data_IF_833892335696
#
_entry.id   IF_833892335696
#
_cell.length_a   1.000
_cell.length_b   1.000
_cell.length_c   1.000
_cell.angle_alpha   90.00
_cell.angle_beta   90.00
_cell.angle_gamma   90.00
#
_symmetry.space_group_name_H-M   'P 1'
#
loop_
_entity.id
_entity.type
_entity.pdbx_description
1 polymer ?
#
# COMPACT_ATOMS: atom_id res chain seq x y z
N UNK A 1 8.07 19.33 1.34
CA UNK A 1 7.69 19.28 2.72
C UNK A 1 7.35 18.66 3.26
N UNK A 2 7.10 17.07 3.88
CA UNK A 2 6.46 16.27 3.85
C UNK A 2 6.04 16.11 5.64
N UNK A 3 4.35 16.24 5.61
CA UNK A 3 4.04 16.41 6.76
C UNK A 3 3.82 14.97 7.62
N UNK A 4 4.54 14.80 9.08
CA UNK A 4 4.90 13.39 9.75
C UNK A 4 3.24 12.91 9.92
N UNK A 5 2.49 11.81 9.90
CA UNK A 5 1.11 11.61 10.60
C UNK A 5 1.42 10.94 11.37
N UNK A 6 0.65 10.80 12.43
CA UNK A 6 0.85 10.06 13.84
C UNK A 6 -0.48 9.30 13.71
N UNK A 7 -0.41 7.79 14.23
CA UNK A 7 -1.59 6.89 14.17
C UNK A 7 -1.16 6.22 15.80
N UNK A 8 -2.08 6.38 16.44
CA UNK A 8 -2.16 6.02 18.22
C UNK A 8 -2.71 4.93 18.09
N UNK A 9 -2.70 3.49 18.18
CA UNK A 9 -3.27 2.33 18.15
C UNK A 9 -2.34 1.85 19.22
N UNK A 10 -3.54 1.18 21.00
CA UNK A 10 -3.19 0.44 21.67
C UNK A 10 -3.43 -1.04 21.80
N UNK A 11 -3.17 -1.97 21.53
CA UNK A 11 -3.40 -3.47 21.88
C UNK A 11 -2.45 -4.03 22.26
N UNK A 12 -2.48 -5.41 23.11
CA UNK A 12 -1.88 -6.46 23.62
C UNK A 12 -1.81 -7.54 21.87
N UNK A 13 -0.78 -8.08 21.84
CA UNK A 13 -0.85 -9.60 21.11
C UNK A 13 -0.77 -8.51 19.89
N UNK A 14 0.10 -9.19 18.31
CA UNK A 14 0.79 -9.24 17.36
C UNK A 14 -0.11 -9.09 16.47
N UNK A 15 -0.72 -8.44 16.18
CA UNK A 15 -1.29 -7.37 15.99
C UNK A 15 -0.60 -7.23 14.62
N UNK A 16 -0.37 -7.13 13.54
CA UNK A 16 0.60 -6.33 12.60
C UNK A 16 0.68 -5.01 13.24
N UNK A 17 1.19 -4.42 14.16
CA UNK A 17 1.57 -3.15 15.06
C UNK A 17 1.09 -2.10 13.51
N UNK A 18 0.01 -1.67 13.37
CA UNK A 18 -0.80 -0.75 12.46
C UNK A 18 0.37 0.37 11.58
N UNK A 19 1.21 -0.52 10.77
CA UNK A 19 2.75 -0.18 10.57
C UNK A 19 2.18 1.30 10.00
N UNK A 20 2.56 2.57 10.56
CA UNK A 20 2.20 3.58 10.44
C UNK A 20 2.84 3.84 8.25
N UNK A 21 1.92 3.80 7.56
CA UNK A 21 2.12 3.93 6.22
C UNK A 21 2.23 5.36 5.74
N UNK A 22 3.50 5.94 5.75
CA UNK A 22 4.23 7.08 6.35
C UNK A 22 4.26 7.65 4.61
N UNK A 23 4.94 6.31 3.56
CA UNK A 23 5.33 6.97 2.71
C UNK A 23 4.17 6.36 1.68
N UNK A 24 3.24 7.22 0.79
CA UNK A 24 3.23 6.90 -0.23
C UNK A 24 3.27 7.21 -1.88
N UNK A 25 3.44 6.66 -2.68
CA UNK A 25 4.05 6.61 -3.73
C UNK A 25 2.81 6.16 -5.24
N UNK A 26 2.54 6.88 -5.71
CA UNK A 26 1.50 6.84 -6.87
C UNK A 26 2.44 6.74 -8.56
N UNK A 27 1.68 6.00 -9.15
CA UNK A 27 2.34 5.88 -10.64
C UNK A 27 1.00 5.13 -11.36
N UNK A 28 0.85 5.90 -12.85
CA UNK A 28 0.38 5.30 -14.37
C UNK A 28 0.36 3.98 -14.37
N UNK A 29 -0.48 3.02 -14.59
CA UNK A 29 -0.29 2.09 -15.00
C UNK A 29 -1.55 1.48 -16.11
N UNK A 30 -1.23 1.85 -17.55
CA UNK A 30 -2.29 2.31 -18.43
C UNK A 30 -3.10 2.96 -17.98
N UNK A 31 -4.43 2.87 -18.55
CA UNK A 31 -5.13 3.69 -17.63
C UNK A 31 -5.62 3.86 -16.13
N UNK A 32 -5.40 3.01 -15.20
CA UNK A 32 -5.48 2.91 -13.66
C UNK A 32 -4.32 3.63 -13.29
N UNK A 33 -4.46 3.29 -11.89
CA UNK A 33 -3.48 4.39 -11.18
C UNK A 33 -2.77 3.28 -9.94
N UNK A 34 -1.76 3.09 -9.90
CA UNK A 34 -1.05 2.11 -8.67
C UNK A 34 -0.56 3.04 -7.58
N UNK A 35 -0.82 2.71 -6.27
CA UNK A 35 -0.88 3.21 -4.99
C UNK A 35 -0.08 2.36 -4.06
N UNK A 36 1.47 2.78 -3.97
CA UNK A 36 1.97 1.83 -2.44
C UNK A 36 2.34 2.82 -1.39
N UNK A 37 1.76 2.32 -0.48
CA UNK A 37 1.67 2.34 0.80
C UNK A 37 2.42 1.80 1.72
N UNK A 38 3.09 2.22 1.95
CA UNK A 38 5.35 1.74 3.10
C UNK A 38 5.38 2.29 4.41
N UNK A 39 5.93 1.50 5.36
CA UNK A 39 6.03 2.38 6.50
C UNK A 39 7.32 2.69 6.46
N UNK A 40 8.02 2.59 5.58
CA UNK A 40 9.39 2.36 5.16
C UNK A 40 9.74 3.08 3.96
N UNK A 41 10.65 4.08 3.79
CA UNK A 41 11.32 4.80 2.32
C UNK A 41 11.02 3.54 1.66
N UNK A 42 10.67 3.38 0.07
CA UNK A 42 11.48 2.59 -0.86
C UNK A 42 11.99 3.51 -1.94
N UNK A 43 13.23 2.66 -2.19
CA UNK A 43 13.63 3.01 -3.84
C UNK A 43 12.87 2.82 -4.75
N UNK A 44 12.78 4.10 -5.29
CA UNK A 44 12.36 4.33 -7.09
C UNK A 44 12.00 3.00 -7.99
N UNK A 45 13.37 2.60 -8.06
CA UNK A 45 13.72 1.58 -8.71
C UNK A 45 12.89 -0.05 -8.22
N UNK A 46 12.72 -0.07 -6.99
CA UNK A 46 12.23 -1.13 -6.55
C UNK A 46 10.37 -0.92 -6.92
N UNK A 47 9.77 0.54 -6.96
CA UNK A 47 8.56 0.22 -7.57
C UNK A 47 7.81 -0.70 -8.45
N UNK A 48 8.73 -0.71 -9.91
CA UNK A 48 8.18 -1.58 -11.22
C UNK A 48 8.10 -3.22 -11.20
N UNK A 49 9.29 -3.60 -10.06
CA UNK A 49 10.00 -5.04 -9.98
C UNK A 49 9.13 -5.57 -8.65
N UNK A 50 8.25 -6.59 -8.80
CA UNK A 50 7.23 -6.92 -7.58
C UNK A 50 8.15 -7.99 -7.11
N UNK A 51 9.44 -8.85 -7.46
CA UNK A 51 10.55 -9.01 -7.00
C UNK A 51 11.06 -8.86 -5.99
N UNK A 52 11.45 -7.43 -6.48
CA UNK A 52 12.22 -6.88 -5.40
C UNK A 52 11.49 -6.44 -4.20
N UNK A 53 10.40 -5.57 -4.63
CA UNK A 53 9.17 -5.81 -3.28
C UNK A 53 8.94 -6.60 -2.53
N UNK A 54 9.24 -8.31 -2.94
CA UNK A 54 8.51 -9.21 -2.35
C UNK A 54 10.01 -9.45 -1.35
N UNK A 55 11.17 -9.02 -2.05
CA UNK A 55 12.15 -9.81 -1.23
C UNK A 55 12.51 -9.21 -0.04
N UNK A 56 12.63 -7.24 -0.36
CA UNK A 56 13.01 -6.55 0.43
C UNK A 56 11.40 -6.70 1.81
N UNK A 57 10.59 -7.27 1.59
CA UNK A 57 9.13 -7.99 2.32
C UNK A 57 9.77 -8.92 3.18
N UNK A 58 10.24 -9.43 2.51
CA UNK A 58 10.88 -11.30 3.12
C UNK A 58 12.32 -10.65 4.03
N UNK A 59 12.93 -9.70 3.98
CA UNK A 59 13.63 -9.29 4.86
C UNK A 59 13.61 -8.28 5.56
N UNK A 60 12.26 -8.15 5.70
CA UNK A 60 11.68 -7.46 7.12
C UNK A 60 12.06 -5.78 7.13
N UNK A 61 12.12 -5.17 5.78
CA UNK A 61 12.99 -3.70 4.92
C UNK A 61 12.09 -3.16 5.11
N UNK A 62 10.62 -3.58 4.54
CA UNK A 62 8.86 -2.64 4.78
C UNK A 62 8.13 -3.47 4.69
N UNK A 63 7.13 -3.15 5.99
CA UNK A 63 5.73 -3.73 5.10
C UNK A 63 4.91 -2.64 4.28
N UNK A 64 3.94 -2.97 3.62
CA UNK A 64 3.56 -2.17 2.56
C UNK A 64 2.22 -2.91 1.67
N UNK A 65 1.57 -1.56 1.24
CA UNK A 65 -0.06 -2.30 0.54
C UNK A 65 0.24 -1.74 -0.70
N UNK A 66 -0.14 -2.18 -1.72
CA UNK A 66 0.03 -2.13 -2.96
C UNK A 66 -1.75 -2.50 -3.63
N UNK A 67 -2.14 -1.37 -4.16
CA UNK A 67 -3.89 -1.10 -4.86
C UNK A 67 -3.25 -0.58 -6.21
N UNK A 68 -4.28 -1.68 -7.29
CA UNK A 68 -4.18 -0.53 -8.40
C UNK A 68 -5.86 -0.36 -8.51
N UNK A 69 -6.03 0.90 -9.00
CA UNK A 69 -7.28 2.11 -8.45
C UNK A 69 -7.84 2.19 -10.04
N UNK A 70 -9.17 2.13 -10.61
CA UNK A 70 -9.23 2.67 -11.80
C UNK A 70 -9.37 3.92 -12.34
N UNK A 71 -9.97 4.49 -13.24
CA UNK A 71 -10.62 5.74 -13.09
C UNK A 71 -11.84 6.30 -12.35
N UNK A 72 -12.53 5.01 -12.17
CA UNK A 72 -14.23 5.27 -11.41
C UNK A 72 -13.61 5.26 -9.75
N UNK A 73 -12.63 5.36 -9.19
CA UNK A 73 -11.72 4.91 -7.93
C UNK A 73 -12.26 4.08 -7.25
N UNK A 74 -12.28 2.39 -8.04
CA UNK A 74 -12.50 0.98 -7.86
C UNK A 74 -11.46 0.73 -7.16
N UNK A 75 -11.17 -0.43 -5.97
CA UNK A 75 -9.57 -0.61 -6.38
C UNK A 75 -10.25 -2.16 -7.47
N UNK A 76 -9.43 -2.39 -8.12
CA UNK A 76 -9.11 -3.48 -8.63
C UNK A 76 -8.26 -4.53 -8.45
N UNK A 77 -7.30 -4.25 -8.00
CA UNK A 77 -6.21 -5.28 -7.60
C UNK A 77 -5.81 -4.71 -5.66
N UNK A 78 -5.18 -5.57 -4.80
CA UNK A 78 -4.62 -5.30 -3.57
C UNK A 78 -3.47 -6.29 -3.40
N UNK A 79 -2.19 -5.93 -2.91
CA UNK A 79 -1.24 -7.26 -2.57
C UNK A 79 -1.05 -6.32 -0.92
N UNK A 80 -0.60 -6.96 -0.24
CA UNK A 80 0.09 -6.75 0.87
C UNK A 80 1.57 -7.26 1.11
N UNK A 81 2.45 -6.73 1.09
CA UNK A 81 3.57 -6.88 1.31
C UNK A 81 3.88 -6.28 2.66
N UNK A 82 4.61 -7.88 3.34
CA UNK A 82 5.03 -8.06 5.25
C UNK A 82 5.97 -9.00 4.68
N UNK A 83 6.89 -9.38 5.92
CA UNK A 83 7.62 -10.17 6.33
C UNK A 83 6.95 -11.99 6.38
N UNK A 84 5.69 -11.72 6.59
CA UNK A 84 4.84 -13.06 6.80
C UNK A 84 4.66 -13.37 5.19
N UNK A 85 4.35 -14.88 5.56
CA UNK A 85 3.44 -15.77 4.41
C UNK A 85 4.36 -15.29 2.86
N UNK A 86 5.69 -15.75 3.15
CA UNK A 86 6.78 -15.57 2.13
C UNK A 86 6.97 -14.25 1.08
N UNK A 87 6.71 -13.28 2.01
CA UNK A 87 6.89 -11.58 1.34
C UNK A 87 5.68 -10.91 0.86
N UNK A 88 4.90 -11.50 0.62
CA UNK A 88 3.50 -10.82 0.26
C UNK A 88 2.30 -11.91 0.07
N UNK A 89 1.46 -11.45 -0.18
CA UNK A 89 0.07 -12.28 -0.23
C UNK A 89 -1.53 -11.54 -1.10
N UNK A 90 -1.92 -11.44 -1.75
CA UNK A 90 -2.80 -10.91 -2.60
C UNK A 90 -4.03 -10.69 -1.59
N UNK A 91 -4.44 -9.21 -1.36
CA UNK A 91 -5.32 -9.61 -0.71
C UNK A 91 -6.56 -8.77 -1.63
N UNK A 92 -7.23 -8.83 -2.82
CA UNK A 92 -7.52 -8.62 -3.93
C UNK A 92 -9.33 -8.53 -3.05
N UNK A 93 -10.06 -7.56 -3.10
CA UNK A 93 -11.34 -7.27 -2.91
C UNK A 93 -11.90 -6.71 -1.37
N UNK A 94 -10.41 -6.82 -0.79
CA UNK A 94 -10.46 -6.69 0.89
C UNK A 94 -10.03 -5.72 0.97
N UNK A 95 -9.49 -4.30 0.49
CA UNK A 95 -9.29 -3.04 0.32
C UNK A 95 -10.72 -2.32 -0.37
N UNK A 96 -10.81 -1.11 0.70
CA UNK A 96 -11.60 0.18 0.22
C UNK A 96 -10.54 1.22 0.10
N UNK A 97 -11.27 2.04 -0.88
CA UNK A 97 -10.39 3.29 -1.55
C UNK A 97 -11.89 4.23 -1.19
N UNK A 98 -11.35 5.03 -0.61
CA UNK A 98 -12.32 5.90 -0.16
C UNK A 98 -11.72 7.32 -0.88
N UNK A 99 -11.80 7.71 -2.31
CA UNK A 99 -11.72 8.97 -2.91
C UNK A 99 -11.81 10.10 -2.42
N UNK A 100 -10.72 11.22 -2.15
CA UNK A 100 -10.95 12.39 -2.12
C UNK A 100 -10.34 13.25 -3.02
N UNK A 101 -9.33 12.51 -4.34
CA UNK A 101 -8.79 13.54 -5.60
C UNK A 101 -8.30 12.38 -6.04
N UNK A 102 -8.71 12.12 -7.71
CA UNK A 102 -7.92 11.79 -8.37
C UNK A 102 -7.73 12.23 -9.69
N UNK A 103 -6.28 13.02 -10.28
CA UNK A 103 -6.72 13.67 -11.31
C UNK A 103 -5.48 12.84 -12.24
N UNK A 104 -4.80 13.76 -13.10
CA UNK A 104 -4.02 13.25 -14.26
C UNK A 104 -2.48 13.10 -13.36
N UNK A 105 -2.56 14.27 -12.11
CA UNK A 105 -1.25 14.40 -11.72
C UNK A 105 -1.21 14.17 -10.49
N UNK A 106 -2.29 13.74 -9.70
CA UNK A 106 -2.05 13.40 -8.03
C UNK A 106 -3.34 12.52 -7.70
N UNK A 107 -3.00 12.00 -6.59
CA UNK A 107 -4.69 10.73 -5.86
C UNK A 107 -4.59 10.85 -4.60
N UNK A 108 -5.42 11.41 -3.53
CA UNK A 108 -5.02 11.30 -2.41
C UNK A 108 -6.70 10.54 -2.71
N UNK A 109 -6.68 9.95 -0.73
CA UNK A 109 -8.09 9.30 -0.15
C UNK A 109 -7.52 8.67 1.29
N UNK A 110 -8.23 7.68 0.86
CA UNK A 110 -8.08 6.79 2.39
C UNK A 110 -8.14 6.07 1.57
N UNK A 111 -7.51 4.54 2.20
CA UNK A 111 -7.16 3.14 1.74
C UNK A 111 -7.06 2.71 3.23
N UNK A 112 -8.30 1.75 3.45
CA UNK A 112 -8.60 0.55 4.69
C UNK A 112 -9.14 -0.81 4.21
N UNK A 113 -8.74 -1.41 5.52
CA UNK A 113 -9.93 -3.08 5.17
C UNK A 113 -11.47 -2.31 5.72
N UNK A 114 -12.12 -3.07 5.88
CA UNK A 114 -13.77 -2.41 6.60
C UNK A 114 -13.46 -3.27 7.72
N UNK A 115 -13.14 -4.40 7.96
CA UNK A 115 -12.62 -5.13 9.47
C UNK A 115 -11.09 -5.55 9.51
N UNK A 116 -10.93 -6.53 10.37
CA UNK A 116 -9.72 -7.29 10.03
C UNK A 116 -10.14 -8.34 9.34
N UNK A 117 -9.28 -8.81 8.41
CA UNK A 117 -9.02 -9.72 7.43
C UNK A 117 -7.99 -10.86 7.95
N UNK A 118 -8.56 -12.18 8.01
CA UNK A 118 -7.46 -13.02 7.67
C UNK A 118 -6.94 -13.93 6.76
N UNK A 119 -5.97 -13.94 6.50
CA UNK A 119 -4.96 -14.48 5.01
C UNK A 119 -4.00 -15.66 5.79
N UNK A 120 -4.36 -17.10 5.25
CA UNK A 120 -3.75 -17.90 6.47
C UNK A 120 -3.66 -17.76 7.84
N UNK A 121 -1.93 -17.45 8.39
CA UNK A 121 -2.18 -17.35 9.73
C UNK A 121 -1.72 -16.03 9.89
N UNK A 122 -2.21 -14.95 8.99
CA UNK A 122 -1.55 -13.42 8.99
C UNK A 122 -3.00 -12.75 9.27
N UNK A 123 -3.29 -11.82 10.51
CA UNK A 123 -4.06 -10.98 10.51
C UNK A 123 -3.90 -9.85 10.10
N UNK A 124 -4.56 -8.78 9.43
CA UNK A 124 -4.40 -7.56 9.24
C UNK A 124 -5.73 -6.88 9.08
N UNK A 125 -5.41 -5.54 9.34
CA UNK A 125 -6.10 -4.43 9.26
C UNK A 125 -5.62 -3.19 9.67
N UNK A 126 -5.90 -2.65 8.16
CA UNK A 126 -5.40 -1.27 8.17
C UNK A 126 -6.41 0.05 7.50
N UNK A 127 -5.76 1.45 8.09
CA UNK A 127 -6.64 2.67 7.53
C UNK A 127 -5.79 3.83 7.47
N UNK A 128 -4.93 4.00 6.29
CA UNK A 128 -4.19 5.20 5.86
C UNK A 128 -5.16 6.00 4.90
N UNK A 129 -4.45 7.09 5.34
CA UNK A 129 -5.20 8.43 4.48
C UNK A 129 -4.14 9.32 3.53
N UNK A 130 -3.39 8.67 2.64
CA UNK A 130 -2.55 9.62 1.95
C UNK A 130 -3.17 9.92 0.70
N UNK A 131 -2.00 11.07 0.33
CA UNK A 131 -1.78 12.13 -0.82
C UNK A 131 -0.27 11.93 -1.24
N UNK A 132 -0.63 11.25 -2.61
CA UNK A 132 0.52 11.45 -3.89
C UNK A 132 0.21 11.87 -4.96
N UNK A 133 1.39 12.58 -5.54
CA UNK A 133 1.92 13.23 -6.59
C UNK A 133 2.05 11.55 -7.26
N UNK A 134 1.03 11.35 -9.02
CA UNK A 134 1.14 10.49 -9.91
C UNK A 134 2.40 11.09 -10.70
N UNK A 135 3.28 9.71 -10.41
CA UNK A 135 4.70 9.70 -12.12
C UNK A 135 4.10 9.04 -12.84
N UNK A 136 5.26 8.72 -14.09
CA UNK A 136 5.11 7.88 -14.85
C UNK A 136 5.12 6.69 -14.40
N UNK A 137 4.84 5.72 -15.40
CA UNK A 137 5.43 3.94 -14.60
C UNK A 137 6.21 3.94 -14.58
N UNK A 138 6.79 2.99 -13.06
CA UNK A 138 8.06 2.89 -13.57
C UNK A 138 8.88 1.81 -14.03
N UNK A 139 9.95 1.58 -14.43
CA UNK A 139 10.56 1.15 -15.68
C UNK A 139 10.63 -0.56 -15.01
N UNK A 140 10.10 -1.59 -15.54
CA UNK A 140 10.59 -2.92 -15.01
C UNK A 140 12.19 -2.97 -15.30
N UNK A 141 12.86 -3.80 -14.39
CA UNK A 141 14.21 -4.31 -14.35
C UNK A 141 14.29 -5.06 -15.14
#
# INVERSE_FOLDING_TARGET
MYRRILVLLVFLFPVIAAAELAYAYAWKDGANTTVLLSDAKIDEKAFGDHFALTDLARKDKFTGVQATITPKGEVESGTIYTAAEDGYFDAVGMHKFQKKTQTASEIAGKLSTEKEHHFFKTTFAYNAEFHAPIGPQPKKK
#
